data_IF_423388420523
#
_entry.id   IF_423388420523
#
_cell.length_a   1.000
_cell.length_b   1.000
_cell.length_c   1.000
_cell.angle_alpha   90.00
_cell.angle_beta   90.00
_cell.angle_gamma   90.00
#
_symmetry.space_group_name_H-M   'P 1'
#
loop_
_entity.id
_entity.type
_entity.pdbx_description
1 polymer ?
#
# COMPACT_ATOMS: atom_id res chain seq x y z
N UNK A 1 -8.54 8.99 -6.24
CA UNK A 1 -8.58 7.62 -5.97
C UNK A 1 -8.41 6.81 -5.07
N UNK A 2 -9.30 6.22 -4.57
CA UNK A 2 -9.62 5.22 -3.09
C UNK A 2 -9.65 3.74 -3.84
N UNK A 3 -9.91 2.93 -2.94
CA UNK A 3 -9.68 1.53 -3.47
C UNK A 3 -10.94 1.87 -4.24
N UNK A 4 -12.50 2.14 -3.96
CA UNK A 4 -13.73 1.97 -4.99
C UNK A 4 -13.48 2.40 -6.12
N UNK A 5 -12.47 3.52 -6.43
CA UNK A 5 -12.61 4.42 -7.62
C UNK A 5 -11.63 3.29 -8.53
N UNK A 6 -10.60 2.25 -8.01
CA UNK A 6 -9.86 1.43 -8.98
C UNK A 6 -10.49 0.61 -8.88
N UNK A 7 -11.85 -0.32 -8.43
CA UNK A 7 -12.82 -1.39 -8.17
C UNK A 7 -13.48 -1.19 -9.75
N UNK A 8 -14.02 0.04 -9.96
CA UNK A 8 -14.90 0.43 -10.38
C UNK A 8 -14.40 0.56 -11.80
N UNK A 9 -13.35 1.11 -11.81
CA UNK A 9 -12.42 1.43 -13.03
C UNK A 9 -11.98 0.20 -13.60
N UNK A 10 -11.51 -1.19 -13.02
CA UNK A 10 -11.41 -2.04 -13.63
C UNK A 10 -12.79 -3.03 -14.10
N UNK A 11 -13.70 -2.60 -13.29
CA UNK A 11 -15.01 -3.22 -14.01
C UNK A 11 -15.79 -2.34 -14.96
N UNK A 12 -15.19 -1.49 -15.55
CA UNK A 12 -15.87 -1.06 -16.54
C UNK A 12 -15.10 -0.67 -17.54
N UNK A 13 -13.49 -1.30 -17.53
CA UNK A 13 -12.25 -1.08 -18.63
C UNK A 13 -11.71 0.31 -18.69
N UNK A 14 -12.07 1.11 -17.33
CA UNK A 14 -11.62 2.49 -18.02
C UNK A 14 -10.12 2.68 -17.23
N UNK A 15 -9.57 1.47 -16.11
CA UNK A 15 -8.11 1.73 -15.22
C UNK A 15 -7.34 2.13 -16.03
N UNK A 16 -6.61 1.67 -17.33
CA UNK A 16 -5.94 2.15 -18.22
C UNK A 16 -5.75 4.03 -18.20
N UNK A 17 -7.35 4.30 -18.33
CA UNK A 17 -7.56 5.95 -18.69
C UNK A 17 -7.29 6.44 -17.04
N UNK A 18 -7.92 6.01 -16.04
CA UNK A 18 -7.80 6.51 -15.01
C UNK A 18 -6.05 6.83 -14.37
N UNK A 19 -5.50 6.01 -14.85
CA UNK A 19 -4.02 5.84 -14.22
C UNK A 19 -3.44 6.73 -15.16
N UNK A 20 -3.41 6.65 -16.48
CA UNK A 20 -3.26 7.57 -17.61
C UNK A 20 -3.55 9.43 -16.97
N UNK A 21 -4.94 9.71 -16.61
CA UNK A 21 -5.43 10.94 -16.33
C UNK A 21 -4.20 10.89 -14.86
N UNK A 22 -4.13 10.53 -14.09
CA UNK A 22 -3.15 10.59 -12.98
C UNK A 22 -1.66 10.78 -13.20
N UNK A 23 -1.21 10.11 -14.23
CA UNK A 23 0.50 10.51 -15.01
C UNK A 23 -0.06 11.50 -15.28
N UNK A 24 -0.66 12.51 -16.44
CA UNK A 24 -0.66 13.56 -16.59
C UNK A 24 -0.29 15.26 -15.82
N UNK A 25 -1.57 14.73 -14.75
CA UNK A 25 -2.23 15.11 -13.33
C UNK A 25 -0.58 15.86 -12.49
N UNK A 26 -0.25 17.11 -12.97
CA UNK A 26 0.57 18.03 -12.25
C UNK A 26 1.23 17.70 -10.39
N UNK A 27 -0.66 17.69 -9.93
CA UNK A 27 -0.04 17.30 -8.81
C UNK A 27 0.45 15.78 -8.26
N UNK A 28 0.45 14.51 -9.38
CA UNK A 28 0.80 13.59 -8.23
C UNK A 28 1.96 13.36 -9.38
N UNK A 29 2.26 13.83 -10.52
CA UNK A 29 3.37 13.16 -11.37
C UNK A 29 4.79 13.57 -11.17
N UNK A 30 4.87 14.29 -10.74
CA UNK A 30 6.27 14.89 -9.68
C UNK A 30 6.49 14.11 -8.29
N UNK A 31 5.65 13.21 -7.84
CA UNK A 31 5.77 12.39 -6.52
C UNK A 31 6.55 11.47 -6.78
N UNK A 32 6.92 11.52 -5.83
CA UNK A 32 7.86 10.26 -5.63
C UNK A 32 7.71 9.51 -4.68
N UNK A 33 8.44 8.19 -4.94
CA UNK A 33 7.84 6.85 -3.69
C UNK A 33 9.78 6.61 -3.28
N UNK A 34 10.46 6.75 -2.51
CA UNK A 34 11.29 6.43 -1.66
C UNK A 34 11.10 4.99 -1.07
N UNK A 35 12.81 4.01 -1.77
CA UNK A 35 12.58 2.73 -1.41
C UNK A 35 14.04 2.53 -0.88
N UNK A 36 13.97 2.42 0.56
CA UNK A 36 15.45 2.14 1.22
C UNK A 36 15.15 0.48 1.83
N UNK A 37 16.02 -0.22 1.97
CA UNK A 37 16.63 -1.34 2.79
C UNK A 37 17.89 -1.56 3.58
N UNK A 38 17.58 -2.41 4.31
CA UNK A 38 18.77 -2.98 4.94
C UNK A 38 18.70 -4.56 4.99
N UNK A 39 19.91 -4.93 4.75
CA UNK A 39 20.25 -6.72 4.78
C UNK A 39 21.36 -7.00 5.84
N UNK A 40 21.15 -7.83 7.00
CA UNK A 40 21.98 -8.19 7.58
C UNK A 40 21.80 -9.54 7.79
N UNK A 41 22.86 -10.47 8.82
CA UNK A 41 22.66 -11.89 9.63
C UNK A 41 21.61 -11.87 9.97
N UNK A 42 20.28 -11.17 10.52
CA UNK A 42 19.57 -11.37 11.28
C UNK A 42 18.42 -10.81 10.26
N UNK A 43 18.99 -11.00 9.43
CA UNK A 43 17.37 -10.61 7.81
C UNK A 43 17.20 -9.81 7.18
N UNK A 44 16.19 -8.84 6.38
CA UNK A 44 15.68 -7.77 5.92
C UNK A 44 15.37 -6.84 6.55
N UNK A 45 15.44 -5.87 6.71
CA UNK A 45 14.37 -4.39 6.60
C UNK A 45 14.35 -3.74 5.56
N UNK A 46 12.98 -2.99 5.38
CA UNK A 46 13.09 -2.59 4.27
C UNK A 46 11.78 -1.11 4.54
N UNK A 47 11.70 -0.01 3.81
CA UNK A 47 10.96 1.56 4.00
C UNK A 47 10.46 1.76 2.79
N UNK A 48 9.80 2.09 2.86
CA UNK A 48 8.72 2.59 1.41
C UNK A 48 8.38 3.51 2.18
N UNK A 49 7.96 4.85 1.28
CA UNK A 49 7.88 6.30 1.71
C UNK A 49 7.12 6.96 0.51
N UNK A 50 5.99 7.03 0.45
CA UNK A 50 5.43 8.16 -0.76
C UNK A 50 4.88 9.57 -0.16
N UNK A 51 4.62 10.31 -0.94
CA UNK A 51 4.51 11.49 -0.87
C UNK A 51 2.66 11.78 -1.20
N UNK A 52 2.13 11.02 -0.90
CA UNK A 52 0.59 11.05 -0.52
C UNK A 52 0.08 11.75 0.76
N UNK A 53 -1.19 12.02 0.90
CA UNK A 53 -1.82 12.11 1.95
C UNK A 53 -1.86 10.94 2.98
N UNK A 54 -1.78 9.81 3.00
CA UNK A 54 -1.57 8.54 3.52
C UNK A 54 -2.97 8.15 3.61
N UNK A 55 -3.50 7.58 4.68
CA UNK A 55 -4.60 6.74 4.83
C UNK A 55 -4.22 6.22 6.30
N UNK A 56 -5.88 6.60 7.06
CA UNK A 56 -5.96 6.04 8.29
C UNK A 56 -5.51 4.61 8.65
N UNK A 57 -4.97 4.47 9.36
CA UNK A 57 -3.88 2.73 9.56
C UNK A 57 -4.58 2.07 10.67
N UNK A 58 -5.66 3.09 11.39
CA UNK A 58 -6.55 2.69 12.67
C UNK A 58 -7.79 2.00 11.86
N UNK A 59 -8.32 2.25 11.11
CA UNK A 59 -9.06 1.91 10.19
C UNK A 59 -8.89 0.45 9.46
N UNK A 60 -7.75 0.28 9.42
CA UNK A 60 -7.29 -1.28 8.84
C UNK A 60 -7.82 -2.42 9.46
N UNK A 61 -8.55 -2.96 8.79
CA UNK A 61 -9.52 -4.02 9.34
C UNK A 61 -8.38 -5.32 9.83
N UNK A 62 -9.11 -6.48 10.29
CA UNK A 62 -8.36 -6.99 11.21
C UNK A 62 -8.22 -7.74 10.04
N UNK A 63 -6.58 -7.94 9.90
CA UNK A 63 -5.91 -9.30 9.08
C UNK A 63 -6.88 -10.90 8.99
N UNK A 64 -7.03 -11.24 10.36
CA UNK A 64 -7.17 -12.21 10.75
C UNK A 64 -8.88 -12.60 11.29
N UNK A 65 -9.59 -11.53 10.61
CA UNK A 65 -10.80 -11.34 10.11
C UNK A 65 -11.43 -11.78 9.12
N UNK A 66 -12.63 -12.83 8.88
CA UNK A 66 -12.95 -13.74 7.43
C UNK A 66 -13.40 -12.40 6.87
N UNK A 67 -14.11 -11.11 7.24
CA UNK A 67 -14.64 -10.69 6.46
C UNK A 67 -13.68 -9.33 5.78
N UNK A 68 -12.56 -9.76 6.00
CA UNK A 68 -11.33 -8.70 5.53
C UNK A 68 -10.60 -9.72 4.44
N UNK A 69 -11.30 -10.70 3.89
CA UNK A 69 -10.60 -12.04 2.99
C UNK A 69 -11.93 -11.48 2.12
N UNK A 70 -12.86 -11.15 2.09
CA UNK A 70 -14.07 -11.25 0.98
C UNK A 70 -14.08 -9.48 0.58
N UNK A 71 -13.06 -8.97 1.10
CA UNK A 71 -12.47 -7.51 0.53
C UNK A 71 -12.14 -7.78 -1.00
N UNK A 72 -12.76 -7.05 -2.51
CA UNK A 72 -11.74 -7.23 -3.41
C UNK A 72 -10.61 -6.33 -3.57
N UNK A 73 -10.61 -5.38 -3.10
CA UNK A 73 -9.88 -4.37 -3.27
C UNK A 73 -8.92 -4.17 -2.08
N UNK A 74 -7.82 -3.58 -1.41
CA UNK A 74 -7.40 -3.46 -0.16
C UNK A 74 -6.20 -4.64 0.10
N UNK A 75 -6.21 -5.68 -0.72
CA UNK A 75 -5.08 -6.93 -0.08
C UNK A 75 -3.75 -6.66 0.14
N UNK A 76 -3.53 -5.69 -0.55
CA UNK A 76 -1.39 -5.74 -0.70
C UNK A 76 -1.43 -5.34 1.26
N UNK A 77 -1.94 -4.90 1.86
CA UNK A 77 -1.76 -4.74 3.22
C UNK A 77 -1.73 -6.11 4.10
N UNK A 78 -2.89 -6.85 3.69
CA UNK A 78 -2.96 -8.33 4.07
C UNK A 78 -1.92 -9.10 3.42
N UNK A 79 -1.76 -9.39 2.33
CA UNK A 79 -0.89 -9.77 1.53
C UNK A 79 0.91 -9.55 2.31
N UNK A 80 0.95 -8.00 2.47
CA UNK A 80 2.21 -7.93 3.66
C UNK A 80 2.21 -8.77 4.60
N UNK A 81 1.37 -8.36 5.43
CA UNK A 81 1.31 -8.62 6.89
C UNK A 81 1.19 -10.63 6.74
N UNK A 82 0.74 -11.09 6.25
CA UNK A 82 0.96 -12.84 5.96
C UNK A 82 2.03 -12.98 5.78
N UNK A 83 3.07 -12.70 4.91
CA UNK A 83 4.20 -12.74 4.53
C UNK A 83 5.69 -12.50 5.28
N UNK A 84 5.16 -11.20 5.69
CA UNK A 84 6.50 -10.27 7.13
C UNK A 84 6.29 -10.50 8.20
N UNK A 85 7.07 -10.03 8.72
CA UNK A 85 7.23 -10.77 10.73
C UNK A 85 6.95 -9.67 11.23
N UNK A 86 7.36 -8.41 10.60
CA UNK A 86 6.91 -7.38 11.39
C UNK A 86 6.21 -5.92 10.20
N UNK A 87 5.23 -5.90 10.27
CA UNK A 87 4.71 -4.20 9.74
C UNK A 87 4.23 -3.11 10.15
N UNK A 88 5.03 -1.82 10.21
CA UNK A 88 4.72 -0.95 11.01
C UNK A 88 4.64 0.26 10.08
N UNK A 89 3.39 0.81 10.21
CA UNK A 89 3.48 2.24 9.24
C UNK A 89 3.58 3.51 10.30
N UNK A 90 3.70 4.73 9.80
CA UNK A 90 3.95 5.85 10.66
C UNK A 90 2.05 6.20 10.75
N UNK A 91 1.89 7.05 11.81
CA UNK A 91 0.94 7.87 11.88
C UNK A 91 -0.12 8.14 10.66
N UNK A 92 0.88 8.55 9.44
CA UNK A 92 0.20 9.19 8.92
C UNK A 92 -0.14 7.93 7.44
N UNK A 93 0.29 7.09 7.55
CA UNK A 93 -0.14 5.98 7.14
C UNK A 93 0.32 6.20 4.97
N UNK A 94 1.68 6.87 5.20
CA UNK A 94 2.90 7.11 4.20
C UNK A 94 3.88 6.65 3.86
N UNK A 95 4.30 6.28 5.14
CA UNK A 95 5.58 5.53 5.23
C UNK A 95 5.37 4.28 6.38
N UNK A 96 6.12 2.77 5.50
CA UNK A 96 5.47 1.60 6.16
C UNK A 96 7.25 0.92 6.10
N UNK A 97 7.34 0.39 7.61
CA UNK A 97 8.81 -0.07 7.58
C UNK A 97 8.46 -1.63 7.99
N UNK A 98 8.98 -2.42 6.86
CA UNK A 98 8.77 -4.22 6.39
C UNK A 98 9.60 -4.87 7.24
N UNK A 99 10.04 -6.28 7.73
CA UNK A 99 10.97 -6.62 8.56
C UNK A 99 10.57 -8.01 8.21
N UNK A 100 11.30 -8.88 7.51
CA UNK A 100 11.42 -10.49 7.04
C UNK A 100 12.51 -10.76 8.08
N UNK A 101 12.85 -12.06 8.77
CA UNK A 101 13.83 -12.64 9.76
C UNK A 101 14.11 -13.69 8.67
N UNK A 102 15.63 -14.48 8.49
CA UNK A 102 15.58 -15.53 7.86
C UNK A 102 15.75 -17.15 9.01
#
# INVERSE_FOLDING_TARGET
MTGDDKLNATEDGSYYDLVNERLANTDYSSKLVTFSYKIDDDGIVMDIIDEGLGFNVDELPDPTDPESLLKLHGRGILITRMYFDDVVYNGKGNHVTIKKGF
#
